data_IF_166645835100
#
_entry.id   IF_166645835100
#
_cell.length_a   1.000
_cell.length_b   1.000
_cell.length_c   1.000
_cell.angle_alpha   90.00
_cell.angle_beta   90.00
_cell.angle_gamma   90.00
#
_symmetry.space_group_name_H-M   'P 1'
#
loop_
_entity.id
_entity.type
_entity.pdbx_description
1 polymer ?
#
# COMPACT_ATOMS: atom_id res chain seq x y z
N UNK A 1 0.19 -44.90 -23.27
CA UNK A 1 1.05 -45.97 -24.30
C UNK A 1 2.13 -45.20 -23.98
N UNK A 2 3.20 -46.34 -23.40
CA UNK A 2 4.64 -45.62 -23.48
C UNK A 2 5.53 -45.76 -24.82
N UNK A 3 5.24 -44.22 -25.48
CA UNK A 3 5.77 -44.78 -26.73
C UNK A 3 7.83 -45.53 -26.89
N UNK A 4 7.74 -44.26 -26.19
CA UNK A 4 9.57 -43.84 -26.15
C UNK A 4 10.23 -43.96 -24.30
N UNK A 5 9.64 -44.65 -23.56
CA UNK A 5 10.32 -44.70 -22.30
C UNK A 5 11.26 -43.90 -22.04
N UNK A 6 10.76 -41.96 -22.40
CA UNK A 6 11.51 -41.31 -21.77
C UNK A 6 10.31 -40.51 -20.81
N UNK A 7 11.30 -39.85 -19.76
CA UNK A 7 10.27 -39.14 -18.63
C UNK A 7 9.55 -37.70 -19.55
N UNK A 8 8.61 -37.00 -18.46
CA UNK A 8 8.51 -36.20 -18.78
C UNK A 8 9.35 -34.97 -19.48
N UNK A 9 9.91 -35.13 -18.09
CA UNK A 9 11.03 -34.09 -17.85
C UNK A 9 11.90 -34.01 -19.43
N UNK A 10 12.27 -35.36 -19.72
CA UNK A 10 13.28 -35.65 -21.15
C UNK A 10 12.60 -35.32 -22.27
N UNK A 11 10.99 -35.63 -22.01
CA UNK A 11 10.36 -35.01 -23.53
C UNK A 11 10.13 -33.58 -23.52
N UNK A 12 10.25 -32.95 -23.41
CA UNK A 12 10.05 -31.47 -22.97
C UNK A 12 10.98 -30.77 -23.00
N UNK A 13 12.55 -31.22 -22.73
CA UNK A 13 13.91 -30.76 -23.56
C UNK A 13 14.01 -30.93 -25.00
N UNK A 14 13.23 -31.76 -25.47
CA UNK A 14 13.62 -32.38 -27.20
C UNK A 14 12.49 -31.65 -27.52
N UNK A 15 11.27 -31.31 -26.79
CA UNK A 15 10.57 -30.25 -27.62
C UNK A 15 10.96 -28.52 -27.86
N UNK A 16 10.79 -28.25 -29.37
CA UNK A 16 11.07 -26.78 -29.82
C UNK A 16 10.54 -25.80 -28.81
N UNK A 17 11.32 -25.75 -27.97
CA UNK A 17 10.80 -24.24 -27.02
C UNK A 17 10.17 -23.31 -28.27
N UNK A 18 9.19 -23.23 -28.62
CA UNK A 18 8.66 -22.17 -29.14
C UNK A 18 8.16 -21.28 -27.79
N UNK A 19 8.73 -19.85 -27.52
CA UNK A 19 8.80 -18.80 -27.09
C UNK A 19 7.28 -18.00 -27.58
N UNK A 20 6.00 -18.59 -26.99
CA UNK A 20 4.99 -17.93 -26.81
C UNK A 20 5.35 -16.49 -26.73
N UNK A 21 5.25 -15.47 -27.94
CA UNK A 21 5.09 -13.73 -27.56
C UNK A 21 4.60 -13.60 -26.39
N UNK A 22 4.93 -13.45 -25.36
CA UNK A 22 4.17 -12.83 -24.27
C UNK A 22 3.26 -11.82 -24.53
N UNK A 23 2.26 -11.55 -24.78
CA UNK A 23 1.47 -10.83 -25.07
C UNK A 23 1.04 -9.57 -23.92
N UNK A 24 2.01 -8.12 -23.51
CA UNK A 24 2.03 -7.90 -22.97
C UNK A 24 0.40 -7.31 -22.97
N UNK A 25 -0.17 -7.14 -23.33
CA UNK A 25 -1.67 -6.55 -22.97
C UNK A 25 -2.56 -7.62 -22.33
N UNK A 26 -2.11 -9.16 -22.11
CA UNK A 26 -2.51 -9.53 -21.33
C UNK A 26 -1.66 -9.94 -20.08
N UNK A 27 -1.41 -9.46 -19.67
CA UNK A 27 -0.43 -9.37 -18.13
C UNK A 27 -1.83 -10.59 -17.54
N UNK A 28 -1.07 -11.56 -16.82
CA UNK A 28 -2.33 -12.62 -15.49
C UNK A 28 -3.02 -11.32 -14.33
N UNK A 29 -3.61 -11.59 -14.23
CA UNK A 29 -4.28 -10.84 -13.05
C UNK A 29 -3.25 -11.03 -11.74
N UNK A 30 -2.57 -11.86 -11.90
CA UNK A 30 -1.65 -11.50 -10.70
C UNK A 30 0.03 -10.87 -10.78
N UNK A 31 0.16 -11.05 -12.16
CA UNK A 31 1.60 -9.79 -12.25
C UNK A 31 0.58 -8.52 -12.59
N UNK A 32 -0.02 -8.51 -13.08
CA UNK A 32 -1.05 -6.81 -12.81
C UNK A 32 -0.72 -6.12 -11.42
N UNK A 33 -1.38 -7.09 -10.72
CA UNK A 33 -1.29 -7.07 -8.76
C UNK A 33 0.01 -7.18 -8.27
N UNK A 34 1.08 -7.55 -9.24
CA UNK A 34 2.15 -7.21 -8.31
C UNK A 34 3.13 -6.08 -9.33
N UNK A 35 2.76 -5.81 -10.00
CA UNK A 35 3.10 -4.44 -10.88
C UNK A 35 2.65 -3.22 -10.12
N UNK A 36 1.11 -3.46 -10.09
CA UNK A 36 0.89 -2.53 -9.19
C UNK A 36 1.43 -1.99 -7.51
N UNK A 37 1.41 -3.07 -7.10
CA UNK A 37 2.27 -3.66 -5.44
C UNK A 37 3.25 -2.77 -5.76
N UNK A 38 4.30 -2.96 -6.95
CA UNK A 38 5.63 -2.08 -7.00
C UNK A 38 5.65 -0.58 -7.43
N UNK A 39 4.65 -0.24 -7.94
CA UNK A 39 4.62 0.89 -8.42
C UNK A 39 3.94 2.02 -6.94
N UNK A 40 3.18 1.65 -6.19
CA UNK A 40 2.57 2.00 -5.27
C UNK A 40 3.94 2.45 -4.34
N UNK A 41 4.85 0.94 -4.23
CA UNK A 41 5.94 1.09 -3.21
C UNK A 41 6.98 2.61 -3.27
N UNK A 42 7.12 2.57 -4.90
CA UNK A 42 8.18 2.99 -5.45
C UNK A 42 7.50 4.54 -5.52
N UNK A 43 6.19 4.83 -5.47
CA UNK A 43 5.57 6.31 -5.06
C UNK A 43 5.59 6.72 -3.84
N UNK A 44 5.32 5.52 -2.74
CA UNK A 44 6.11 6.01 -1.37
C UNK A 44 6.91 6.14 -0.75
N UNK A 45 8.38 5.85 -1.86
CA UNK A 45 9.33 6.40 -1.86
C UNK A 45 9.29 7.80 -2.19
N UNK A 46 9.27 7.87 -3.23
CA UNK A 46 9.39 9.25 -3.88
C UNK A 46 8.60 10.26 -2.94
N UNK A 47 7.54 10.22 -2.24
CA UNK A 47 7.26 11.20 -1.85
C UNK A 47 7.87 11.49 -0.64
N UNK A 48 8.19 10.03 0.45
CA UNK A 48 9.24 10.52 1.57
C UNK A 48 10.39 11.35 1.10
N UNK A 49 11.00 10.96 -0.12
CA UNK A 49 12.42 11.79 -0.33
C UNK A 49 11.92 13.28 -0.81
N UNK A 50 10.66 14.18 -1.22
CA UNK A 50 10.53 14.93 -1.90
C UNK A 50 10.11 15.36 -0.16
N UNK A 51 9.25 15.12 0.71
CA UNK A 51 8.45 15.85 1.60
C UNK A 51 8.70 16.68 2.61
N UNK A 52 10.90 16.54 2.82
CA UNK A 52 11.35 17.87 3.46
C UNK A 52 11.53 18.85 2.97
N UNK A 53 11.51 18.66 1.27
CA UNK A 53 11.80 19.34 0.31
C UNK A 53 10.86 20.50 0.04
N UNK A 54 9.23 20.63 0.61
CA UNK A 54 8.24 20.76 0.21
C UNK A 54 7.89 21.93 1.21
N UNK A 55 7.02 23.05 0.41
CA UNK A 55 6.24 23.76 1.57
C UNK A 55 5.28 23.37 1.94
N UNK A 56 4.65 23.67 3.48
CA UNK A 56 3.55 23.21 3.98
C UNK A 56 2.20 22.86 3.29
N UNK A 57 1.82 23.39 1.93
CA UNK A 57 0.78 23.60 1.30
C UNK A 57 1.50 22.38 0.37
N UNK A 58 1.98 22.56 0.02
CA UNK A 58 2.49 21.27 -1.14
C UNK A 58 2.48 19.85 -0.39
N UNK A 59 3.10 20.20 0.42
CA UNK A 59 3.31 18.66 0.85
C UNK A 59 1.66 18.30 1.51
N UNK A 60 0.46 18.86 1.87
CA UNK A 60 -0.98 18.44 2.32
C UNK A 60 -1.57 18.42 0.94
N UNK A 61 -0.85 18.50 -0.18
CA UNK A 61 -1.59 18.37 -1.47
C UNK A 61 -0.69 16.91 -2.20
N UNK A 62 0.84 17.11 -1.99
CA UNK A 62 1.47 15.80 -2.55
C UNK A 62 0.46 14.80 -1.09
N UNK A 63 0.47 15.16 -0.10
CA UNK A 63 -0.15 13.49 0.32
C UNK A 63 -1.32 13.41 0.27
N UNK A 64 -2.22 14.51 -0.22
CA UNK A 64 -3.95 14.41 -0.61
C UNK A 64 -3.10 13.29 -2.25
N UNK A 65 -2.52 13.63 -3.14
CA UNK A 65 -2.35 12.73 -4.10
C UNK A 65 -1.58 11.23 -3.58
N UNK A 66 -1.03 11.10 -3.02
CA UNK A 66 -0.58 9.97 -2.28
C UNK A 66 -1.46 8.43 -1.55
N UNK A 67 -2.49 9.51 -1.23
CA UNK A 67 -3.84 9.13 -0.42
C UNK A 67 -4.85 8.13 -1.34
N UNK A 68 -4.57 9.01 -2.53
CA UNK A 68 -5.77 8.74 -3.76
C UNK A 68 -4.83 7.73 -4.57
N UNK A 69 -3.96 7.73 -4.45
CA UNK A 69 -2.89 6.72 -4.85
C UNK A 69 -3.08 5.54 -4.58
N UNK A 70 -3.15 5.39 -3.31
CA UNK A 70 -3.44 4.04 -2.25
C UNK A 70 -4.89 4.06 -2.13
N UNK A 71 -6.29 4.51 -2.99
CA UNK A 71 -7.22 3.98 -2.68
C UNK A 71 -7.47 2.60 -2.81
N UNK A 72 -8.21 1.99 -2.35
CA UNK A 72 -8.50 0.66 -2.73
C UNK A 72 -7.53 -0.15 -1.86
N UNK A 73 -6.13 0.05 -1.74
CA UNK A 73 -5.69 -1.22 -0.95
C UNK A 73 -6.31 -1.47 0.46
N UNK A 74 -5.59 -2.56 0.67
CA UNK A 74 -6.11 -3.21 1.95
C UNK A 74 -4.85 -2.49 3.25
N UNK A 75 -5.39 -2.37 4.12
CA UNK A 75 -5.04 -1.69 4.98
C UNK A 75 -5.32 -2.84 6.78
N UNK A 76 -4.39 -2.53 7.45
CA UNK A 76 -5.32 -3.26 8.65
C UNK A 76 -5.11 -1.90 9.83
N UNK A 77 -6.21 -2.56 11.19
CA UNK A 77 -5.91 -1.14 11.96
C UNK A 77 -4.98 -2.10 13.14
N UNK A 78 -4.74 -0.98 13.88
CA UNK A 78 -3.77 -1.67 14.76
C UNK A 78 -4.30 -2.74 16.01
N UNK A 79 -5.69 -2.81 15.74
CA UNK A 79 -6.35 -4.19 16.44
C UNK A 79 -6.78 -5.03 15.01
N UNK A 80 -5.75 -5.21 14.06
CA UNK A 80 -5.86 -6.82 12.83
C UNK A 80 -6.95 -6.42 12.16
N UNK A 81 -8.22 -5.11 11.96
CA UNK A 81 -8.98 -5.34 11.36
C UNK A 81 -9.12 -5.12 10.00
N UNK A 82 -9.15 -5.38 9.02
CA UNK A 82 -8.84 -5.02 7.76
C UNK A 82 -10.15 -4.13 6.99
N UNK A 83 -9.39 -3.19 6.27
CA UNK A 83 -9.89 -2.02 5.85
C UNK A 83 -10.01 -1.68 4.48
N UNK A 84 -10.85 -0.83 3.53
CA UNK A 84 -10.35 -0.19 2.56
C UNK A 84 -11.28 1.11 2.44
N UNK A 85 -10.28 2.29 1.30
CA UNK A 85 -11.01 3.66 1.74
C UNK A 85 -11.13 4.19 -0.06
N UNK A 86 -11.95 5.08 0.00
CA UNK A 86 -12.05 5.69 -1.32
C UNK A 86 -11.79 6.96 -1.17
N UNK A 87 -11.46 7.83 -1.77
CA UNK A 87 -11.70 9.03 -1.78
C UNK A 87 -12.12 10.02 -3.01
N UNK A 88 -13.13 10.67 -2.20
CA UNK A 88 -14.65 11.28 -3.31
C UNK A 88 -14.62 12.74 -2.76
N UNK A 89 -14.72 13.49 -3.79
CA UNK A 89 -14.68 15.35 -3.20
C UNK A 89 -14.32 15.91 -1.71
N UNK A 90 -12.71 15.68 -1.77
CA UNK A 90 -12.09 16.00 -0.53
C UNK A 90 -12.66 15.37 0.73
N UNK A 91 -13.03 14.39 0.35
CA UNK A 91 -13.59 12.95 1.80
C UNK A 91 -13.39 11.95 1.20
N UNK A 92 -12.24 11.05 2.45
CA UNK A 92 -11.94 9.68 2.58
C UNK A 92 -12.81 8.63 3.36
N UNK A 93 -13.62 8.16 2.61
CA UNK A 93 -14.74 7.08 2.55
C UNK A 93 -14.05 5.86 2.82
N UNK A 94 -13.94 5.27 4.38
CA UNK A 94 -13.51 4.35 5.04
C UNK A 94 -14.45 3.04 4.65
N UNK A 95 -14.84 1.89 4.62
CA UNK A 95 -15.36 0.96 4.21
C UNK A 95 -16.25 0.25 5.72
N UNK A 96 -15.64 0.76 6.73
CA UNK A 96 -16.06 0.06 7.90
C UNK A 96 -16.78 1.24 9.13
N UNK A 97 -16.79 2.61 7.89
CA UNK A 97 -17.38 3.41 8.45
C UNK A 97 -18.32 4.14 7.88
N UNK A 98 -19.11 4.35 8.55
CA UNK A 98 -20.52 5.56 7.78
C UNK A 98 -20.04 6.75 7.66
N UNK A 99 -19.42 7.36 8.46
CA UNK A 99 -18.92 8.54 8.52
C UNK A 99 -17.49 9.29 7.67
N UNK A 100 -17.17 9.84 6.56
CA UNK A 100 -15.93 10.09 6.20
C UNK A 100 -15.33 10.65 6.64
N UNK A 101 -14.03 11.02 6.77
CA UNK A 101 -12.32 11.17 6.99
C UNK A 101 -12.71 12.87 6.65
N UNK A 102 -12.69 13.67 6.74
CA UNK A 102 -12.93 15.18 5.64
C UNK A 102 -11.02 15.19 5.59
N UNK A 103 -10.68 15.78 4.99
CA UNK A 103 -9.54 16.53 4.13
C UNK A 103 -8.74 17.03 5.12
N UNK A 104 -9.32 18.57 6.10
CA UNK A 104 -8.99 19.02 6.70
C UNK A 104 -8.75 18.02 7.99
N UNK A 105 -9.35 17.11 8.40
CA UNK A 105 -9.10 16.27 9.39
C UNK A 105 -8.17 15.26 9.46
N UNK A 106 -7.81 14.92 8.12
CA UNK A 106 -6.39 14.17 7.88
C UNK A 106 -5.43 14.87 7.65
N UNK A 107 -5.08 16.32 7.33
CA UNK A 107 -4.55 17.15 7.77
C UNK A 107 -3.99 17.68 9.14
N UNK A 108 -4.65 17.94 9.84
CA UNK A 108 -4.74 18.07 11.28
C UNK A 108 -3.81 16.77 11.44
N UNK A 109 -4.27 15.09 11.52
CA UNK A 109 -3.50 14.18 12.20
C UNK A 109 -2.06 14.09 11.10
N UNK A 110 -1.76 14.39 10.11
CA UNK A 110 -0.66 14.70 9.48
C UNK A 110 0.09 15.80 10.08
N UNK A 111 -0.04 17.03 10.48
CA UNK A 111 0.77 17.81 11.01
C UNK A 111 1.07 17.43 12.30
N UNK A 112 -0.27 16.63 12.76
CA UNK A 112 0.34 15.81 14.63
C UNK A 112 1.91 14.71 14.32
N UNK A 113 1.35 14.07 13.27
CA UNK A 113 2.25 13.19 13.26
C UNK A 113 3.85 13.85 12.89
N UNK A 114 3.81 14.99 12.09
CA UNK A 114 5.24 15.50 12.07
C UNK A 114 5.72 16.22 13.32
N UNK A 115 4.56 16.94 14.10
CA UNK A 115 5.18 17.53 15.30
C UNK A 115 5.80 16.18 16.41
N UNK A 116 5.34 15.34 15.92
CA UNK A 116 5.89 14.38 16.74
C UNK A 116 7.11 13.56 16.55
N UNK A 117 7.53 14.23 15.64
CA UNK A 117 8.94 13.63 14.64
C UNK A 117 8.55 12.48 13.79
N UNK A 118 7.22 12.06 13.50
CA UNK A 118 6.67 10.54 13.00
C UNK A 118 7.40 9.53 13.89
N UNK A 119 7.41 9.77 15.07
CA UNK A 119 7.37 8.91 16.51
C UNK A 119 6.25 8.97 17.01
N UNK A 120 5.15 8.17 16.18
CA UNK A 120 4.09 8.02 16.41
C UNK A 120 3.45 6.82 17.73
N UNK A 121 3.38 6.30 18.86
CA UNK A 121 3.58 5.05 19.29
C UNK A 121 1.99 4.73 18.81
N UNK A 122 1.12 4.99 18.32
CA UNK A 122 -0.18 4.42 18.28
C UNK A 122 -1.07 5.29 17.56
N UNK A 123 -2.68 5.35 17.30
CA UNK A 123 -3.51 6.03 16.55
C UNK A 123 -3.98 6.62 17.48
N UNK A 124 -4.13 6.86 18.83
CA UNK A 124 -4.53 7.66 19.83
C UNK A 124 -3.99 9.20 19.99
N UNK A 125 -2.88 8.70 19.92
CA UNK A 125 -1.58 10.33 19.56
C UNK A 125 -1.74 10.93 18.72
N UNK A 126 -2.54 10.49 16.99
CA UNK A 126 -3.13 11.42 16.31
C UNK A 126 -4.42 12.15 17.16
N UNK A 127 -5.03 12.02 17.95
CA UNK A 127 -5.98 12.86 18.20
C UNK A 127 -7.41 13.09 17.33
N UNK A 128 -7.21 12.56 16.43
CA UNK A 128 -8.19 13.08 15.46
C UNK A 128 -9.15 12.32 14.90
N UNK A 129 -10.50 12.10 14.75
CA UNK A 129 -11.09 11.34 14.23
C UNK A 129 -11.07 10.30 12.99
N UNK A 130 -11.17 8.94 13.16
CA UNK A 130 -10.91 8.53 11.87
C UNK A 130 -9.23 7.75 12.23
N UNK A 131 -8.28 8.41 13.45
CA UNK A 131 -6.90 7.89 13.42
C UNK A 131 -6.66 6.96 13.49
N UNK A 132 -8.08 5.57 13.92
CA UNK A 132 -7.78 4.05 13.71
C UNK A 132 -6.95 3.61 11.98
N UNK A 133 -7.67 4.84 11.38
CA UNK A 133 -7.43 4.13 9.84
C UNK A 133 -6.19 5.05 9.10
N UNK A 134 -6.20 6.28 9.48
CA UNK A 134 -5.28 7.42 9.37
C UNK A 134 -4.13 6.38 9.78
N UNK A 135 -3.57 5.76 10.80
CA UNK A 135 -2.76 5.51 11.36
C UNK A 135 -1.67 4.51 10.43
N UNK A 136 -2.34 3.46 10.00
CA UNK A 136 -1.86 2.27 9.61
C UNK A 136 -1.54 3.16 7.92
N UNK A 137 -1.98 3.86 7.56
CA UNK A 137 -1.59 4.57 6.18
C UNK A 137 -0.44 5.35 6.13
N UNK A 138 -0.42 6.09 7.11
CA UNK A 138 0.31 7.27 7.32
C UNK A 138 1.97 6.29 7.92
N UNK A 139 1.89 5.44 8.19
CA UNK A 139 3.20 4.19 8.66
C UNK A 139 3.35 4.16 6.66
N UNK A 140 2.71 3.32 6.55
CA UNK A 140 2.46 3.44 4.83
C UNK A 140 3.38 3.75 4.56
N UNK A 141 3.03 4.90 3.92
CA UNK A 141 3.39 6.22 3.15
C UNK A 141 5.01 7.06 3.73
N UNK A 142 5.24 6.47 4.86
CA UNK A 142 6.44 6.65 5.74
C UNK A 142 6.54 7.93 6.60
N UNK A 143 5.25 9.04 6.65
CA UNK A 143 4.68 10.09 7.82
C UNK A 143 5.09 9.51 9.12
N UNK A 144 4.92 8.21 8.90
CA UNK A 144 5.09 7.58 10.49
C UNK A 144 6.12 6.67 10.66
N UNK A 145 7.12 6.82 11.48
CA UNK A 145 8.42 6.54 10.58
C UNK A 145 7.85 4.65 12.14
N UNK A 146 8.45 3.70 10.99
CA UNK A 146 8.86 2.44 12.29
C UNK A 146 9.97 2.22 13.25
N UNK A 147 9.93 3.28 14.16
CA UNK A 147 10.56 2.94 15.28
C UNK A 147 9.76 2.28 16.28
N UNK A 148 10.53 1.01 16.19
CA UNK A 148 10.21 -0.44 17.12
C UNK A 148 9.19 -0.78 16.97
N UNK A 149 8.03 -1.33 15.65
CA UNK A 149 7.22 -1.83 15.92
C UNK A 149 8.12 -3.22 15.09
N UNK A 150 8.37 -3.96 16.01
CA UNK A 150 8.91 -5.51 15.85
C UNK A 150 8.48 -6.07 14.18
N UNK A 151 9.18 -6.86 14.18
CA UNK A 151 9.47 -7.90 12.63
C UNK A 151 7.90 -8.31 11.90
N UNK A 152 7.00 -7.97 12.50
CA UNK A 152 5.66 -8.56 12.41
C UNK A 152 5.03 -7.85 10.86
N UNK A 153 6.07 -6.70 10.91
CA UNK A 153 5.25 -5.62 9.60
C UNK A 153 5.18 -6.14 8.31
N UNK A 154 6.35 -7.20 7.98
CA UNK A 154 6.50 -7.38 6.79
C UNK A 154 6.14 -9.12 6.54
N UNK A 155 5.52 -9.86 7.53
CA UNK A 155 4.69 -10.81 7.76
C UNK A 155 3.00 -10.21 7.27
N UNK A 156 2.64 -9.42 7.64
CA UNK A 156 1.15 -8.93 7.15
C UNK A 156 1.36 -8.44 5.29
N UNK A 157 2.68 -8.15 4.95
CA UNK A 157 2.52 -7.58 3.34
C UNK A 157 2.38 -9.06 3.10
N UNK A 158 3.88 -10.00 3.06
CA UNK A 158 3.74 -10.64 2.20
C UNK A 158 2.37 -11.45 2.51
N UNK A 159 1.55 -11.90 3.27
CA UNK A 159 0.35 -12.61 3.54
C UNK A 159 -1.09 -11.64 2.72
N UNK A 160 -0.81 -10.45 2.10
CA UNK A 160 -1.68 -9.62 1.95
C UNK A 160 -1.32 -10.18 0.13
N UNK A 161 0.12 -10.05 -0.19
CA UNK A 161 0.22 -10.82 -1.15
C UNK A 161 -0.37 -12.27 -1.95
N UNK A 162 -0.72 -13.46 -0.95
CA UNK A 162 -1.04 -14.44 -0.65
C UNK A 162 -2.63 -14.72 -1.11
N UNK A 163 -3.39 -13.51 -1.11
CA UNK A 163 -4.86 -13.58 -1.03
C UNK A 163 -5.15 -13.27 -2.32
#
# INVERSE_FOLDING_TARGET
>A
MKITGLSRASVHSYLPYTKIPYNLAELSANAERIRLYRERKQKCAEFRAKLSALSENEQEAELWNMLTCLQGCAFLTAKGLRFTYKIKGGEMFVNRKSKSITQATVFMAFWKAVELGGAVAGPKKLGTFGASYLYPVFVRIGVIGMSHVGADHERTESTLLKL
#
